data_IF_685072624823
#
_entry.id   IF_685072624823
#
_cell.length_a   1.000
_cell.length_b   1.000
_cell.length_c   1.000
_cell.angle_alpha   90.00
_cell.angle_beta   90.00
_cell.angle_gamma   90.00
#
_symmetry.space_group_name_H-M   'P 1'
#
loop_
_entity.id
_entity.type
_entity.pdbx_description
1 polymer ?
#
# COMPACT_ATOMS: atom_id res chain seq x y z
N UNK A 1 -7.49 -14.84 -13.74
CA UNK A 1 -5.78 -14.86 -13.29
C UNK A 1 -4.92 -14.23 -14.09
N UNK A 2 -3.88 -13.86 -13.62
CA UNK A 2 -3.00 -13.10 -13.94
C UNK A 2 -2.24 -13.84 -15.14
N UNK A 3 -1.49 -13.53 -16.21
CA UNK A 3 -0.91 -13.76 -17.40
C UNK A 3 0.26 -13.60 -17.43
N UNK A 4 1.67 -14.39 -17.42
CA UNK A 4 3.22 -13.88 -17.63
C UNK A 4 3.70 -13.61 -18.71
N UNK A 5 3.61 -12.84 -19.20
CA UNK A 5 4.34 -12.97 -20.80
C UNK A 5 5.78 -12.33 -20.39
N UNK A 6 6.79 -13.96 -21.25
CA UNK A 6 8.31 -14.12 -20.57
C UNK A 6 8.96 -12.42 -21.84
N UNK A 7 8.25 -12.35 -23.40
CA UNK A 7 8.90 -11.33 -24.08
C UNK A 7 7.92 -10.01 -24.39
N UNK A 8 8.24 -9.19 -23.89
CA UNK A 8 8.38 -7.92 -23.69
C UNK A 8 7.78 -6.98 -24.89
N UNK A 9 8.02 -7.83 -26.59
CA UNK A 9 7.33 -6.99 -27.51
C UNK A 9 5.97 -7.84 -27.44
N UNK A 10 5.41 -8.84 -27.09
CA UNK A 10 4.26 -8.86 -27.16
C UNK A 10 3.36 -9.13 -26.11
N UNK A 11 4.14 -8.04 -24.96
CA UNK A 11 3.40 -7.42 -23.79
C UNK A 11 1.89 -7.16 -23.88
N UNK A 12 2.42 -6.21 -25.17
CA UNK A 12 0.89 -4.94 -25.00
C UNK A 12 -0.57 -5.77 -26.24
N UNK A 13 0.38 -7.34 -27.23
CA UNK A 13 -0.44 -7.31 -27.45
C UNK A 13 -1.37 -8.87 -26.31
N UNK A 14 -0.47 -9.25 -25.83
CA UNK A 14 -1.21 -9.92 -24.85
C UNK A 14 -2.12 -9.37 -23.53
N UNK A 15 -1.82 -8.72 -23.47
CA UNK A 15 -3.20 -7.25 -22.43
C UNK A 15 -3.98 -7.49 -23.18
N UNK A 16 -3.68 -6.63 -24.80
CA UNK A 16 -5.01 -6.71 -25.42
C UNK A 16 -6.23 -7.95 -25.31
N UNK A 17 -5.96 -9.16 -26.17
CA UNK A 17 -6.29 -9.93 -25.71
C UNK A 17 -6.64 -10.18 -24.66
N UNK A 18 -6.37 -10.30 -23.22
CA UNK A 18 -6.72 -10.28 -22.27
C UNK A 18 -7.86 -9.69 -22.56
N UNK A 19 -7.59 -8.51 -22.26
CA UNK A 19 -8.94 -7.73 -22.41
C UNK A 19 -10.00 -7.82 -23.21
N UNK A 20 -9.69 -8.15 -24.47
CA UNK A 20 -10.91 -8.99 -25.53
C UNK A 20 -11.72 -10.11 -24.46
N UNK A 21 -10.50 -10.76 -23.92
CA UNK A 21 -11.48 -12.24 -23.48
C UNK A 21 -12.18 -12.08 -22.76
N UNK A 22 -11.89 -11.20 -21.58
CA UNK A 22 -12.90 -10.59 -20.17
C UNK A 22 -13.95 -9.51 -20.99
N UNK A 23 -14.19 -9.25 -22.27
CA UNK A 23 -15.53 -8.70 -22.58
C UNK A 23 -15.80 -9.62 -23.14
N UNK A 24 -15.87 -10.97 -23.63
CA UNK A 24 -16.15 -12.35 -24.60
C UNK A 24 -16.99 -12.73 -23.19
N UNK A 25 -16.08 -12.99 -22.10
CA UNK A 25 -16.75 -13.75 -20.57
C UNK A 25 -18.00 -12.59 -20.46
N UNK A 26 -18.32 -11.68 -20.80
CA UNK A 26 -18.65 -10.57 -19.64
C UNK A 26 -18.68 -10.36 -18.54
N UNK A 27 -17.52 -10.07 -18.42
CA UNK A 27 -16.45 -9.18 -17.22
C UNK A 27 -17.71 -8.06 -16.61
N UNK A 28 -18.42 -8.55 -15.47
CA UNK A 28 -18.19 -7.06 -14.90
C UNK A 28 -17.68 -7.00 -13.41
N UNK A 29 -17.26 -5.78 -13.36
CA UNK A 29 -16.74 -5.18 -12.54
C UNK A 29 -17.26 -5.68 -10.94
N UNK A 30 -16.53 -6.24 -9.87
CA UNK A 30 -16.98 -6.98 -8.59
C UNK A 30 -17.02 -5.26 -7.80
N UNK A 31 -18.48 -5.69 -7.11
CA UNK A 31 -19.51 -4.69 -6.62
C UNK A 31 -18.64 -4.18 -5.16
N UNK A 32 -18.41 -3.14 -5.11
CA UNK A 32 -17.43 -2.49 -3.53
C UNK A 32 -18.83 -2.83 -2.51
N UNK A 33 -17.95 -4.21 -1.63
CA UNK A 33 -18.75 -4.32 -0.38
C UNK A 33 -18.38 -3.54 0.69
N UNK A 34 -19.11 -3.06 1.82
CA UNK A 34 -18.83 -2.27 2.86
C UNK A 34 -18.26 -3.67 4.03
N UNK A 35 -17.33 -3.64 4.23
CA UNK A 35 -16.15 -4.71 5.47
C UNK A 35 -16.32 -3.78 6.78
N UNK A 36 -16.24 -4.44 8.10
CA UNK A 36 -15.86 -4.17 9.25
C UNK A 36 -14.11 -3.10 9.41
N UNK A 37 -13.86 -2.14 10.08
CA UNK A 37 -12.85 -2.14 10.33
C UNK A 37 -12.30 -2.91 11.39
N UNK A 38 -11.00 -2.63 11.63
CA UNK A 38 -10.33 -3.21 12.70
C UNK A 38 -10.14 -2.57 13.61
N UNK A 39 -10.37 -1.17 13.62
CA UNK A 39 -10.25 -0.15 14.53
C UNK A 39 -9.04 0.20 15.09
N UNK A 40 -9.03 1.70 15.50
CA UNK A 40 -7.30 2.39 16.44
C UNK A 40 -6.48 1.51 17.08
N UNK A 41 -7.46 1.33 18.04
CA UNK A 41 -6.62 0.78 19.00
C UNK A 41 -5.92 -0.82 19.10
N UNK A 42 -6.73 -1.54 18.27
CA UNK A 42 -6.24 -2.81 17.58
C UNK A 42 -4.44 -2.99 16.67
N UNK A 43 -4.21 -1.74 16.22
CA UNK A 43 -2.72 -1.94 15.64
C UNK A 43 -1.79 -1.04 16.65
N UNK A 44 -2.52 -0.79 17.98
CA UNK A 44 -1.54 -0.30 18.68
C UNK A 44 -0.03 -0.83 18.97
N UNK A 45 0.12 -2.23 19.51
CA UNK A 45 1.22 -3.11 19.44
C UNK A 45 2.36 -3.05 17.98
N UNK A 46 1.77 -2.58 16.83
CA UNK A 46 2.76 -2.32 15.52
C UNK A 46 3.31 -1.00 16.13
N UNK A 47 2.87 -0.01 16.61
CA UNK A 47 3.45 0.83 16.67
C UNK A 47 4.18 1.14 17.72
N UNK A 48 4.78 0.12 18.59
CA UNK A 48 6.03 -0.34 19.26
C UNK A 48 7.32 0.19 18.90
N UNK A 49 8.00 0.81 19.57
CA UNK A 49 9.16 1.55 19.33
C UNK A 49 10.80 0.07 19.34
N UNK A 50 9.97 -1.11 20.35
CA UNK A 50 11.15 -1.97 20.68
C UNK A 50 11.82 -2.14 19.32
N UNK A 51 11.51 -2.24 18.06
CA UNK A 51 12.34 -2.91 17.12
C UNK A 51 13.14 -1.53 16.74
N UNK A 52 13.07 -0.27 16.97
CA UNK A 52 13.86 0.89 16.88
C UNK A 52 14.79 0.99 18.23
N UNK A 53 14.45 0.54 19.58
CA UNK A 53 15.58 0.55 20.74
C UNK A 53 16.46 -0.41 20.38
N UNK A 54 16.57 -1.79 19.79
CA UNK A 54 16.69 -2.89 19.36
C UNK A 54 17.91 -2.49 17.98
N UNK A 55 17.71 -1.26 17.55
CA UNK A 55 18.78 -1.16 16.31
C UNK A 55 18.21 -1.68 15.01
N UNK A 56 17.24 -2.77 14.80
CA UNK A 56 16.75 -3.41 13.48
C UNK A 56 15.74 -2.40 12.65
N UNK A 57 15.40 -1.10 12.96
CA UNK A 57 14.31 -0.35 12.64
C UNK A 57 15.12 1.19 12.65
N UNK A 58 15.25 2.31 11.58
CA UNK A 58 15.34 3.47 11.57
C UNK A 58 14.33 4.01 12.55
N UNK A 59 14.50 5.19 12.96
CA UNK A 59 13.50 6.21 13.35
C UNK A 59 12.84 6.64 12.54
N UNK A 60 12.63 6.84 11.01
CA UNK A 60 11.85 6.87 9.63
C UNK A 60 11.47 5.72 9.39
N UNK A 61 11.59 4.41 9.56
CA UNK A 61 11.31 2.93 9.71
C UNK A 61 9.93 3.13 10.70
N UNK A 62 10.22 3.37 11.41
CA UNK A 62 8.95 3.73 12.56
C UNK A 62 7.96 4.59 12.45
N UNK A 63 8.12 5.70 11.36
CA UNK A 63 7.11 7.12 11.25
C UNK A 63 6.09 6.25 10.28
N UNK A 64 7.03 5.41 9.40
CA UNK A 64 6.20 4.64 7.84
C UNK A 64 4.94 3.82 8.55
N UNK A 65 5.80 2.46 9.57
CA UNK A 65 4.68 1.79 10.31
C UNK A 65 3.76 2.70 11.04
N UNK A 66 4.12 3.58 11.68
CA UNK A 66 2.82 4.40 12.43
C UNK A 66 1.51 4.62 11.62
N UNK A 67 2.09 5.51 10.43
CA UNK A 67 1.00 5.53 9.29
C UNK A 67 0.77 4.41 8.27
N UNK A 68 0.82 3.57 8.36
CA UNK A 68 0.64 2.33 7.74
C UNK A 68 -0.64 1.66 8.95
N UNK A 69 0.03 1.64 10.33
CA UNK A 69 -0.97 1.10 11.08
C UNK A 69 -2.12 1.95 11.12
N UNK A 70 -2.09 3.23 11.20
CA UNK A 70 -3.46 4.01 10.56
C UNK A 70 -4.09 3.37 9.76
N UNK A 71 -3.62 3.41 8.60
CA UNK A 71 -4.41 3.19 7.15
C UNK A 71 -5.08 2.02 7.68
N UNK A 72 -4.28 0.61 7.86
CA UNK A 72 -5.06 -0.81 8.30
C UNK A 72 -5.92 -0.73 9.45
N UNK A 73 -6.17 0.46 10.22
CA UNK A 73 -7.48 0.32 11.28
C UNK A 73 -8.10 0.67 10.79
N UNK A 74 -8.14 1.53 9.86
CA UNK A 74 -9.44 2.30 9.62
C UNK A 74 -9.37 3.58 9.64
N UNK A 75 -8.23 4.06 9.89
CA UNK A 75 -8.47 5.53 10.56
C UNK A 75 -8.96 5.77 11.68
N UNK A 76 -9.36 6.81 12.35
CA UNK A 76 -9.56 7.34 13.68
C UNK A 76 -11.24 6.77 14.23
N UNK A 77 -11.05 5.17 13.76
CA UNK A 77 -13.12 4.61 13.70
C UNK A 77 -12.50 3.51 14.81
N UNK A 78 -13.47 3.70 15.19
CA UNK A 78 -14.43 2.70 16.08
C UNK A 78 -14.30 1.10 15.56
N UNK A 79 -13.66 0.22 16.39
CA UNK A 79 -13.45 -1.14 16.01
C UNK A 79 -15.01 -1.69 15.20
N UNK A 80 -15.21 -2.30 14.21
CA UNK A 80 -16.62 -2.80 13.85
C UNK A 80 -17.57 -1.94 13.35
N UNK A 81 -17.03 -0.81 12.72
CA UNK A 81 -17.78 0.00 12.07
C UNK A 81 -17.46 -0.23 10.32
N UNK A 82 -18.97 -0.35 9.73
CA UNK A 82 -18.28 -0.88 7.90
C UNK A 82 -17.75 0.58 7.44
N UNK A 83 -16.57 0.51 6.69
CA UNK A 83 -16.18 1.04 5.98
C UNK A 83 -16.19 0.22 4.27
N UNK A 84 -15.76 1.19 3.20
CA UNK A 84 -15.91 1.33 2.25
C UNK A 84 -14.23 0.75 1.64
N UNK A 85 -13.98 -0.21 0.24
CA UNK A 85 -12.70 0.08 -0.24
C UNK A 85 -12.28 1.32 -0.90
N UNK A 86 -13.19 2.09 -1.48
CA UNK A 86 -12.68 3.17 -1.35
C UNK A 86 -12.58 4.09 -0.44
N UNK A 87 -12.46 4.08 1.25
CA UNK A 87 -12.25 5.06 1.73
C UNK A 87 -10.95 4.64 2.44
N UNK A 88 -10.88 3.57 2.36
CA UNK A 88 -9.22 2.32 2.82
C UNK A 88 -8.17 3.03 1.34
N UNK A 89 -8.80 3.16 0.59
CA UNK A 89 -8.17 3.87 -0.99
C UNK A 89 -7.17 5.52 -0.60
N UNK A 90 -8.38 6.15 0.13
CA UNK A 90 -8.53 7.60 0.14
C UNK A 90 -7.27 7.44 1.01
N UNK A 91 -7.67 7.20 2.38
CA UNK A 91 -6.33 7.29 3.23
C UNK A 91 -5.59 6.89 3.10
N UNK A 92 -5.34 5.85 2.02
CA UNK A 92 -3.75 5.39 2.10
C UNK A 92 -3.07 6.50 0.92
N UNK A 93 -3.89 7.11 0.02
CA UNK A 93 -3.41 7.87 -0.52
C UNK A 93 -2.79 9.30 -0.12
N UNK A 94 -3.77 9.81 0.84
CA UNK A 94 -3.51 10.74 1.84
C UNK A 94 -2.18 10.48 2.45
N UNK A 95 -1.70 9.47 3.11
CA UNK A 95 -0.40 8.83 3.80
C UNK A 95 0.42 9.01 2.88
N UNK A 96 0.23 8.13 1.79
CA UNK A 96 0.94 8.13 0.59
C UNK A 96 2.04 9.56 0.26
N UNK A 97 0.64 10.30 -0.17
CA UNK A 97 0.95 11.97 -0.77
C UNK A 97 2.03 12.45 0.76
N UNK A 98 2.12 12.05 1.55
CA UNK A 98 2.45 13.03 3.08
C UNK A 98 3.76 12.53 2.97
N UNK A 99 3.98 11.38 2.65
CA UNK A 99 5.42 10.95 3.13
C UNK A 99 6.08 10.58 1.57
N UNK A 100 5.46 11.04 0.48
CA UNK A 100 6.43 11.31 -0.73
C UNK A 100 6.70 12.77 -0.63
N UNK A 101 6.06 13.82 0.12
CA UNK A 101 6.28 15.07 0.50
C UNK A 101 7.72 15.06 1.16
N UNK A 102 8.14 14.34 1.90
CA UNK A 102 9.37 14.30 2.82
C UNK A 102 10.48 13.94 2.76
N UNK A 103 11.68 14.66 2.68
CA UNK A 103 12.59 15.00 2.41
C UNK A 103 13.39 13.41 2.10
N UNK A 104 13.27 12.62 3.55
CA UNK A 104 13.52 11.20 3.62
C UNK A 104 12.82 10.01 2.85
N UNK A 105 11.80 10.34 2.82
CA UNK A 105 11.83 9.49 1.04
C UNK A 105 12.25 9.58 -0.28
N UNK A 106 12.26 11.27 -0.52
CA UNK A 106 13.23 11.62 -1.70
C UNK A 106 14.51 11.26 -1.74
N UNK A 107 15.17 10.87 -0.75
CA UNK A 107 16.90 10.52 -0.22
C UNK A 107 16.52 8.81 -1.19
N UNK A 108 15.87 8.28 -0.05
CA UNK A 108 15.76 6.74 -0.42
C UNK A 108 15.28 6.53 -1.60
N UNK A 109 14.36 7.42 -2.24
CA UNK A 109 13.85 6.93 -3.97
C UNK A 109 15.07 6.96 -4.91
N UNK A 110 15.52 8.46 -4.52
CA UNK A 110 16.73 8.77 -5.52
C UNK A 110 17.69 7.62 -4.91
N UNK A 111 18.21 7.15 -4.03
CA UNK A 111 19.11 6.26 -3.51
C UNK A 111 18.96 4.99 -3.75
N UNK A 112 18.15 4.27 -4.09
CA UNK A 112 17.56 3.15 -4.72
C UNK A 112 17.47 3.33 -6.45
N UNK A 113 17.28 4.08 -7.18
CA UNK A 113 17.19 4.76 -8.85
C UNK A 113 18.56 4.51 -8.92
N UNK A 114 19.76 5.36 -7.58
CA UNK A 114 21.36 5.62 -8.49
C UNK A 114 22.13 4.26 -8.07
N UNK A 115 21.66 3.86 -6.74
CA UNK A 115 22.47 2.64 -6.31
C UNK A 115 22.04 1.49 -5.89
N UNK A 116 20.94 1.18 -6.59
CA UNK A 116 20.39 -0.11 -6.76
C UNK A 116 19.93 -0.78 -4.86
N UNK A 117 20.38 0.03 -4.00
CA UNK A 117 20.77 -0.08 -2.73
C UNK A 117 19.67 0.35 -1.66
N UNK A 118 18.84 -0.32 -0.88
CA UNK A 118 17.81 0.56 0.14
C UNK A 118 18.85 1.39 1.06
N UNK A 119 18.24 2.97 1.18
CA UNK A 119 19.01 3.80 2.09
C UNK A 119 18.31 3.52 3.33
N UNK A 120 18.69 3.46 4.70
CA UNK A 120 18.13 3.52 5.80
C UNK A 120 18.56 4.64 6.73
N UNK A 121 17.89 5.58 6.25
CA UNK A 121 17.77 7.35 7.23
C UNK A 121 16.36 7.26 8.32
#
# INVERSE_FOLDING_TARGET
TDKITLNNDFLIYDAKQRVLSMLEDNYGAPVNKPFAAIGKNALGPLKAKNAVWLGMLSEYDWHIICKLADIMAGGDIIAGSMITEQYLLDLEREAYLSLAGEAKTQERITNMLTKGKPLRN
#
